data_IF_268848168439
#
_entry.id   IF_268848168439
#
_cell.length_a   1.000
_cell.length_b   1.000
_cell.length_c   1.000
_cell.angle_alpha   90.00
_cell.angle_beta   90.00
_cell.angle_gamma   90.00
#
_symmetry.space_group_name_H-M   'P 1'
#
loop_
_entity.id
_entity.type
_entity.pdbx_description
1 polymer ?
#
# COMPACT_ATOMS: atom_id res chain seq x y z
N UNK A 1 35.11 59.94 22.35
CA UNK A 1 35.07 59.08 21.07
C UNK A 1 34.27 58.08 21.79
N UNK A 2 33.06 58.25 21.24
CA UNK A 2 32.35 56.78 21.28
C UNK A 2 32.90 55.12 20.71
N UNK A 3 32.49 54.32 21.21
CA UNK A 3 31.38 53.54 21.01
C UNK A 3 30.94 52.61 21.96
N UNK A 4 29.72 53.14 23.16
CA UNK A 4 29.08 52.53 23.29
C UNK A 4 27.16 51.38 22.69
N UNK A 5 27.11 52.50 22.16
CA UNK A 5 26.00 52.26 20.94
C UNK A 5 25.91 50.73 20.39
N UNK A 6 26.76 50.34 19.84
CA UNK A 6 27.04 49.17 19.05
C UNK A 6 26.50 47.92 19.48
N UNK A 7 26.75 48.05 21.27
CA UNK A 7 26.78 46.91 21.58
C UNK A 7 25.24 46.48 22.39
N UNK A 8 24.17 46.95 22.39
CA UNK A 8 23.48 47.04 22.86
C UNK A 8 22.25 46.46 21.54
N UNK A 9 22.77 46.88 20.72
CA UNK A 9 22.18 46.14 19.32
C UNK A 9 22.56 44.91 19.07
N UNK A 10 23.84 44.58 18.85
CA UNK A 10 24.20 43.57 19.05
C UNK A 10 23.53 42.34 19.62
N UNK A 11 23.81 42.70 21.25
CA UNK A 11 22.94 41.55 22.54
C UNK A 11 21.58 41.40 22.08
N UNK A 12 20.60 41.95 21.69
CA UNK A 12 19.24 41.41 21.08
C UNK A 12 19.20 41.02 19.51
N UNK A 13 20.26 41.15 18.76
CA UNK A 13 20.14 40.27 17.82
C UNK A 13 20.81 38.85 18.22
N UNK A 14 21.70 38.73 18.91
CA UNK A 14 22.30 37.54 19.95
C UNK A 14 21.69 36.56 20.63
N UNK A 15 20.44 37.34 21.48
CA UNK A 15 19.51 36.70 21.72
C UNK A 15 18.48 36.07 21.15
N UNK A 16 18.06 37.15 20.06
CA UNK A 16 17.00 36.42 18.76
C UNK A 16 17.74 34.99 18.15
N UNK A 17 18.92 35.22 17.89
CA UNK A 17 19.88 34.22 17.11
C UNK A 17 19.73 33.07 18.18
N UNK A 18 19.89 33.05 19.33
CA UNK A 18 20.18 31.61 20.24
C UNK A 18 18.81 31.23 20.14
N UNK A 19 17.64 32.11 20.63
CA UNK A 19 16.52 31.49 20.44
C UNK A 19 15.93 30.65 18.90
N UNK A 20 16.36 31.11 18.04
CA UNK A 20 16.11 30.81 16.54
C UNK A 20 16.84 29.27 17.02
N UNK A 21 18.32 29.13 16.95
CA UNK A 21 18.96 28.20 17.10
C UNK A 21 18.47 26.57 17.79
N UNK A 22 18.20 27.23 19.08
CA UNK A 22 16.98 26.48 19.73
C UNK A 22 15.91 25.97 19.55
N UNK A 23 15.11 26.82 18.54
CA UNK A 23 13.84 26.13 18.06
C UNK A 23 14.00 25.48 17.05
N UNK A 24 15.28 25.69 16.10
CA UNK A 24 15.80 25.05 14.90
C UNK A 24 16.07 23.72 14.86
N UNK A 25 16.97 23.42 16.40
CA UNK A 25 17.04 22.17 17.03
C UNK A 25 16.02 21.73 17.24
N UNK A 26 14.77 21.92 17.69
CA UNK A 26 13.70 21.27 18.36
C UNK A 26 13.14 20.81 17.30
N UNK A 27 12.98 21.49 16.28
CA UNK A 27 12.76 21.19 14.72
C UNK A 27 12.98 20.01 13.80
N UNK A 28 14.46 20.03 13.64
CA UNK A 28 15.45 18.98 13.51
C UNK A 28 14.73 17.77 14.18
N UNK A 29 14.79 17.61 15.53
CA UNK A 29 14.70 16.77 16.27
C UNK A 29 13.26 16.11 16.03
N UNK A 30 12.01 17.05 16.12
CA UNK A 30 10.99 16.67 15.55
C UNK A 30 10.91 15.74 14.37
N UNK A 31 11.25 16.33 13.29
CA UNK A 31 11.71 16.39 12.02
C UNK A 31 12.26 14.95 11.25
N UNK A 32 13.00 14.36 12.17
CA UNK A 32 13.85 13.32 12.39
C UNK A 32 13.10 11.94 13.18
N UNK A 33 12.05 12.11 14.10
CA UNK A 33 11.36 11.43 15.01
C UNK A 33 10.35 11.10 13.57
N UNK A 34 9.69 11.88 12.79
CA UNK A 34 8.83 12.07 12.22
C UNK A 34 8.79 11.18 10.32
N UNK A 35 10.15 11.03 10.07
CA UNK A 35 10.28 10.41 9.58
C UNK A 35 10.58 8.32 9.93
N UNK A 36 10.96 8.59 11.18
CA UNK A 36 11.14 7.24 11.80
C UNK A 36 9.60 5.92 12.18
N UNK A 37 8.74 7.66 12.40
CA UNK A 37 7.39 6.91 12.71
C UNK A 37 6.38 6.74 10.96
N UNK A 38 7.22 7.48 10.17
CA UNK A 38 6.50 7.20 8.86
C UNK A 38 6.57 5.97 7.87
N UNK A 39 8.10 5.18 8.34
CA UNK A 39 8.65 3.95 7.95
C UNK A 39 7.59 3.03 8.80
N UNK A 40 7.64 2.96 9.93
CA UNK A 40 7.12 2.17 10.79
C UNK A 40 5.10 2.51 10.28
N UNK A 41 4.66 3.26 10.02
CA UNK A 41 3.38 3.21 9.60
C UNK A 41 3.02 2.56 8.10
N UNK A 42 3.97 2.51 7.34
CA UNK A 42 3.65 1.89 5.92
C UNK A 42 3.99 0.36 6.23
N UNK A 43 4.79 -0.06 6.97
CA UNK A 43 4.83 -1.74 6.93
C UNK A 43 3.43 -2.15 7.47
N UNK A 44 2.97 -1.32 8.82
CA UNK A 44 1.81 -1.93 9.39
C UNK A 44 0.80 -1.81 8.04
N UNK A 45 0.77 -0.52 7.29
CA UNK A 45 -0.28 -0.14 6.76
C UNK A 45 -0.49 -1.81 5.83
N UNK A 46 0.70 -2.11 5.08
CA UNK A 46 1.13 -2.77 3.87
C UNK A 46 0.71 -4.48 4.58
N UNK A 47 1.57 -4.61 5.98
CA UNK A 47 0.79 -5.79 6.75
C UNK A 47 -0.58 -6.13 7.40
N UNK A 48 -1.55 -4.77 7.62
CA UNK A 48 -2.94 -4.78 7.64
C UNK A 48 -3.41 -5.39 6.40
N UNK A 49 -3.20 -4.33 5.13
CA UNK A 49 -3.70 -4.55 3.86
C UNK A 49 -3.85 -5.99 3.66
N UNK A 50 -2.64 -6.90 3.87
CA UNK A 50 -2.44 -8.25 3.47
C UNK A 50 -3.21 -9.04 4.09
N UNK A 51 -3.61 -9.19 5.76
CA UNK A 51 -4.25 -9.55 6.29
C UNK A 51 -5.50 -9.52 6.19
N UNK A 52 -6.32 -8.43 5.61
CA UNK A 52 -7.12 -7.87 5.33
C UNK A 52 -7.83 -8.30 3.65
N UNK A 53 -7.12 -8.45 2.64
CA UNK A 53 -7.28 -9.27 1.77
C UNK A 53 -7.35 -10.74 1.80
N UNK A 54 -6.42 -11.25 2.16
CA UNK A 54 -6.63 -12.67 2.97
C UNK A 54 -7.79 -12.83 3.99
N UNK A 55 -8.49 -12.32 4.99
CA UNK A 55 -9.29 -12.54 6.11
C UNK A 55 -10.79 -12.35 4.61
N UNK A 56 -10.45 -11.37 3.72
CA UNK A 56 -11.74 -11.44 2.55
C UNK A 56 -11.74 -12.69 1.94
N UNK A 57 -10.78 -13.07 0.91
CA UNK A 57 -10.47 -14.09 0.57
C UNK A 57 -10.96 -15.50 1.15
N UNK A 58 -10.53 -15.49 2.40
CA UNK A 58 -10.77 -16.54 3.35
C UNK A 58 -12.52 -16.56 3.60
N UNK A 59 -13.15 -15.75 3.86
CA UNK A 59 -14.94 -15.00 3.83
C UNK A 59 -15.07 -15.30 2.73
N UNK A 60 -14.80 -14.94 1.22
CA UNK A 60 -15.07 -15.84 0.39
C UNK A 60 -15.09 -16.80 0.12
N UNK A 61 -14.24 -17.90 0.57
CA UNK A 61 -14.36 -19.28 0.06
C UNK A 61 -15.31 -20.00 1.16
N UNK A 62 -15.68 -19.09 2.40
CA UNK A 62 -16.34 -19.77 3.57
C UNK A 62 -17.69 -19.68 2.77
N UNK A 63 -17.89 -19.07 1.99
CA UNK A 63 -19.48 -18.12 1.71
C UNK A 63 -19.64 -19.27 0.25
N UNK A 64 -18.69 -19.53 -0.60
CA UNK A 64 -18.55 -20.35 -1.78
C UNK A 64 -18.63 -22.06 -1.01
N UNK A 65 -18.38 -22.48 0.12
CA UNK A 65 -18.71 -23.79 0.90
C UNK A 65 -19.94 -23.56 1.05
N UNK A 66 -20.79 -22.48 1.74
CA UNK A 66 -21.98 -23.05 1.99
C UNK A 66 -22.76 -22.22 1.45
N UNK A 67 -22.65 -21.85 0.18
CA UNK A 67 -23.60 -21.83 -1.35
C UNK A 67 -23.28 -23.30 -2.07
N UNK A 68 -22.95 -24.70 -2.00
CA UNK A 68 -22.63 -25.37 -2.38
C UNK A 68 -22.07 -25.79 -3.19
N UNK A 69 -20.69 -24.80 -3.23
CA UNK A 69 -19.88 -24.36 -4.51
C UNK A 69 -20.16 -24.36 -5.89
N UNK A 70 -20.96 -23.03 -5.93
CA UNK A 70 -21.56 -22.57 -7.15
C UNK A 70 -20.48 -22.22 -7.76
N UNK A 71 -19.94 -22.16 -9.28
CA UNK A 71 -19.42 -21.61 -10.21
C UNK A 71 -19.26 -20.19 -10.31
N UNK A 72 -20.23 -19.81 -10.07
CA UNK A 72 -20.00 -18.22 -10.15
C UNK A 72 -21.15 -17.80 -9.12
N UNK A 73 -20.92 -16.86 -8.56
CA UNK A 73 -21.75 -16.06 -7.93
C UNK A 73 -21.48 -14.54 -7.92
N UNK A 74 -22.94 -13.83 -7.24
CA UNK A 74 -22.90 -12.68 -7.75
C UNK A 74 -23.10 -11.98 -6.31
N UNK A 75 -21.64 -10.96 -6.17
CA UNK A 75 -22.05 -10.65 -4.83
C UNK A 75 -21.34 -8.77 -5.05
N UNK A 76 -22.04 -8.12 -4.43
CA UNK A 76 -22.06 -6.81 -4.22
C UNK A 76 -22.37 -6.66 -5.76
N UNK A 77 -23.32 -6.85 -6.64
CA UNK A 77 -23.70 -6.65 -8.08
C UNK A 77 -22.12 -6.66 -8.82
N UNK A 78 -21.35 -7.84 -8.92
CA UNK A 78 -19.88 -8.76 -9.42
C UNK A 78 -20.23 -9.43 -9.44
N UNK A 79 -20.32 -10.07 -10.64
CA UNK A 79 -20.11 -11.54 -11.31
C UNK A 79 -19.03 -11.65 -10.85
N UNK A 80 -18.33 -12.74 -9.88
CA UNK A 80 -17.28 -13.54 -8.95
C UNK A 80 -17.32 -14.62 -9.79
N UNK A 81 -16.59 -15.22 -10.59
CA UNK A 81 -15.95 -16.63 -10.99
C UNK A 81 -15.09 -17.14 -9.85
N UNK A 82 -15.68 -18.36 -9.69
CA UNK A 82 -14.31 -18.82 -8.62
C UNK A 82 -13.76 -20.04 -9.10
N UNK A 83 -12.56 -20.04 -8.32
CA UNK A 83 -11.75 -21.64 -8.81
C UNK A 83 -12.27 -22.59 -8.56
N UNK A 84 -11.02 -24.10 -9.11
CA UNK A 84 -12.23 -25.58 -8.45
C UNK A 84 -11.97 -25.70 -6.69
N UNK A 85 -10.96 -25.04 -6.54
CA UNK A 85 -10.55 -24.65 -5.26
C UNK A 85 -11.42 -23.44 -4.31
N UNK A 86 -12.30 -22.82 -4.66
CA UNK A 86 -13.29 -21.74 -4.78
C UNK A 86 -12.46 -20.28 -3.94
N UNK A 87 -11.56 -19.89 -5.01
CA UNK A 87 -10.90 -18.58 -4.83
C UNK A 87 -11.96 -17.67 -6.04
N UNK A 88 -11.95 -16.63 -5.31
CA UNK A 88 -13.07 -15.87 -6.64
C UNK A 88 -12.15 -15.10 -7.33
N UNK A 89 -12.72 -15.09 -8.70
CA UNK A 89 -11.94 -14.25 -9.67
C UNK A 89 -12.81 -13.48 -10.44
N UNK A 90 -12.22 -12.32 -10.36
CA UNK A 90 -13.51 -11.39 -11.69
C UNK A 90 -12.82 -10.94 -12.56
N UNK A 91 -13.75 -11.43 -13.89
CA UNK A 91 -13.13 -11.34 -15.13
C UNK A 91 -13.78 -10.47 -15.58
N UNK A 92 -13.28 -9.05 -16.38
CA UNK A 92 -14.05 -8.27 -17.17
C UNK A 92 -13.29 -7.89 -18.56
N UNK A 93 -13.80 -8.07 -19.80
CA UNK A 93 -13.74 -7.99 -21.12
C UNK A 93 -12.51 -9.26 -21.70
N UNK A 94 -12.46 -10.35 -20.95
CA UNK A 94 -11.54 -11.37 -21.34
C UNK A 94 -10.68 -11.23 -20.17
N UNK A 95 -10.25 -10.19 -19.48
CA UNK A 95 -8.65 -10.16 -18.30
C UNK A 95 -9.33 -9.94 -17.16
N UNK A 96 -8.44 -10.38 -16.21
CA UNK A 96 -8.85 -10.01 -14.93
C UNK A 96 -8.65 -8.43 -14.37
N UNK A 97 -10.24 -8.23 -14.10
CA UNK A 97 -10.46 -7.46 -13.49
C UNK A 97 -9.80 -6.83 -11.89
N UNK A 98 -8.63 -6.85 -12.16
CA UNK A 98 -7.82 -6.05 -10.37
C UNK A 98 -8.97 -4.97 -9.86
N UNK A 99 -9.11 -4.27 -10.25
CA UNK A 99 -10.24 -3.40 -9.45
C UNK A 99 -11.04 -4.04 -8.50
N UNK A 100 -12.01 -4.35 -9.13
CA UNK A 100 -13.38 -4.91 -8.85
C UNK A 100 -13.05 -6.68 -7.46
N UNK A 101 -11.48 -7.28 -8.02
CA UNK A 101 -10.65 -8.17 -7.25
C UNK A 101 -10.83 -7.35 -6.00
N UNK A 102 -10.31 -6.58 -6.02
CA UNK A 102 -9.66 -5.77 -4.86
C UNK A 102 -10.78 -5.40 -3.75
N UNK A 103 -11.61 -4.86 -4.49
CA UNK A 103 -13.21 -4.19 -3.71
C UNK A 103 -13.71 -5.72 -3.23
N UNK A 104 -13.93 -6.55 -4.03
CA UNK A 104 -14.40 -8.22 -3.29
C UNK A 104 -13.85 -8.63 -2.19
N UNK A 105 -11.99 -8.46 -2.20
CA UNK A 105 -11.47 -9.23 -1.45
C UNK A 105 -11.25 -8.05 -0.03
N UNK A 106 -10.90 -6.75 -0.17
CA UNK A 106 -10.85 -5.96 0.54
C UNK A 106 -11.92 -4.79 1.34
N UNK A 107 -11.76 -5.00 2.64
CA UNK A 107 -13.07 -4.24 3.26
C UNK A 107 -12.96 -2.54 2.91
N UNK A 108 -14.66 -2.46 2.83
CA UNK A 108 -14.95 -0.82 2.66
C UNK A 108 -13.91 -0.03 3.07
N UNK A 109 -13.57 0.19 4.22
CA UNK A 109 -12.56 1.12 4.60
C UNK A 109 -11.43 1.71 4.24
N UNK A 110 -10.68 0.37 3.46
CA UNK A 110 -9.32 0.36 2.79
C UNK A 110 -9.68 0.84 1.12
N UNK A 111 -8.91 2.09 1.16
CA UNK A 111 -9.12 2.60 -0.06
C UNK A 111 -8.42 2.01 -1.10
N UNK A 112 -8.73 1.92 -2.51
CA UNK A 112 -8.68 0.94 -3.25
C UNK A 112 -6.51 1.70 -3.65
N UNK A 113 -5.82 0.96 -4.19
CA UNK A 113 -4.32 1.39 -3.95
C UNK A 113 -4.60 1.71 -5.89
N UNK A 114 -3.68 2.66 -5.84
CA UNK A 114 -3.32 3.02 -7.05
C UNK A 114 -2.86 1.57 -8.20
N UNK A 115 -3.97 1.12 -8.69
CA UNK A 115 -4.11 -0.04 -9.82
C UNK A 115 -3.41 0.74 -10.89
N UNK A 116 -2.22 0.46 -11.20
CA UNK A 116 -1.62 0.43 -12.33
C UNK A 116 -1.37 -0.92 -12.85
N UNK A 117 -2.45 -0.93 -13.91
CA UNK A 117 -2.39 -2.42 -14.48
C UNK A 117 -0.84 -2.61 -15.49
N UNK A 118 -0.18 -3.08 -14.78
CA UNK A 118 1.18 -3.66 -15.40
C UNK A 118 1.82 -5.08 -15.03
N UNK A 119 0.94 -5.65 -15.66
CA UNK A 119 1.92 -7.09 -16.94
C UNK A 119 0.46 -8.03 -17.18
N UNK A 120 0.99 -8.21 -18.42
CA UNK A 120 0.47 -8.89 -19.43
C UNK A 120 1.41 -9.62 -20.29
N UNK A 121 1.78 -11.42 -20.02
CA UNK A 121 2.17 -11.75 -20.94
C UNK A 121 3.79 -11.81 -21.26
N UNK A 122 5.16 -12.82 -21.74
CA UNK A 122 4.55 -13.73 -21.95
C UNK A 122 6.49 -14.45 -22.01
N UNK A 123 7.11 -15.78 -22.31
CA UNK A 123 6.83 -17.11 -22.18
C UNK A 123 7.83 -18.19 -21.99
N UNK A 124 8.08 -18.37 -20.33
CA UNK A 124 8.66 -19.53 -19.89
C UNK A 124 7.81 -19.44 -18.43
N UNK A 125 7.33 -21.00 -18.64
CA UNK A 125 7.13 -21.65 -17.43
C UNK A 125 6.14 -21.31 -16.09
N UNK A 126 5.04 -20.51 -16.49
CA UNK A 126 3.64 -20.72 -15.99
C UNK A 126 2.66 -19.54 -16.00
N UNK A 127 1.34 -20.47 -16.70
CA UNK A 127 0.18 -19.70 -17.19
C UNK A 127 -0.85 -18.37 -15.99
N UNK A 128 -0.22 -17.85 -15.23
CA UNK A 128 -1.19 -17.25 -14.78
C UNK A 128 -1.33 -15.35 -14.73
N UNK A 129 -2.63 -15.01 -15.02
CA UNK A 129 -2.63 -13.16 -15.29
C UNK A 129 -2.84 -13.01 -12.99
N UNK A 130 -2.02 -11.61 -13.16
CA UNK A 130 -1.25 -11.36 -11.82
C UNK A 130 -1.81 -9.89 -11.69
N UNK A 131 -2.17 -9.68 -10.62
CA UNK A 131 -2.69 -7.96 -10.26
C UNK A 131 -1.53 -6.96 -9.42
N UNK A 132 -1.15 -6.08 -9.76
CA UNK A 132 -0.17 -5.47 -9.25
C UNK A 132 -0.46 -4.24 -8.62
N UNK A 133 -0.82 -3.99 -7.25
CA UNK A 133 -1.26 -2.76 -6.47
C UNK A 133 0.00 -1.78 -5.43
N UNK A 134 -0.12 -0.71 -5.73
CA UNK A 134 1.03 0.25 -4.79
C UNK A 134 -0.16 0.56 -3.86
N UNK A 135 0.94 0.26 -2.55
CA UNK A 135 -0.16 -0.09 -1.19
C UNK A 135 0.63 1.45 -0.58
N UNK A 136 1.58 1.82 -0.76
CA UNK A 136 2.15 3.02 -0.78
C UNK A 136 3.53 3.41 -0.88
N UNK A 137 4.44 4.41 -1.03
CA UNK A 137 5.01 5.15 -2.03
C UNK A 137 6.47 4.26 -2.35
N UNK A 138 6.65 3.24 -3.29
CA UNK A 138 7.43 2.47 -3.41
C UNK A 138 7.27 1.05 -2.60
N UNK A 139 6.25 0.49 -2.25
CA UNK A 139 5.58 -1.00 -1.56
C UNK A 139 4.84 -1.22 -2.66
N UNK A 140 4.86 -2.26 -2.95
CA UNK A 140 4.50 -2.98 -4.44
C UNK A 140 3.38 -4.58 -3.25
N UNK A 141 2.32 -4.76 -3.85
CA UNK A 141 1.68 -5.77 -3.49
C UNK A 141 1.23 -6.66 -5.06
N UNK A 142 1.16 -7.73 -5.12
CA UNK A 142 1.65 -8.77 -6.31
C UNK A 142 0.19 -9.55 -5.78
N UNK A 143 -0.52 -9.69 -6.27
CA UNK A 143 -1.76 -11.19 -6.51
C UNK A 143 -1.76 -11.48 -7.37
N UNK A 144 -1.28 -13.26 -7.37
CA UNK A 144 -1.29 -13.87 -8.22
C UNK A 144 -2.12 -15.56 -8.21
N UNK A 145 -2.56 -16.17 -9.15
CA UNK A 145 -3.32 -17.26 -9.10
C UNK A 145 -2.45 -18.55 -9.03
N UNK A 146 -1.54 -18.80 -8.23
CA UNK A 146 -0.79 -20.22 -8.38
C UNK A 146 -1.35 -21.28 -8.13
N UNK A 147 -1.41 -22.29 -8.67
CA UNK A 147 -2.29 -23.57 -8.46
C UNK A 147 -4.02 -23.49 -8.35
N UNK A 148 -4.59 -22.62 -8.62
CA UNK A 148 -6.20 -22.30 -8.54
C UNK A 148 -6.16 -21.80 -6.74
N UNK A 149 -4.84 -21.07 -6.33
CA UNK A 149 -4.83 -20.47 -5.33
C UNK A 149 -4.59 -18.91 -4.95
N UNK A 150 -5.15 -18.05 -4.60
CA UNK A 150 -4.58 -16.65 -4.37
C UNK A 150 -3.28 -16.87 -3.53
N UNK A 151 -2.51 -16.07 -4.39
CA UNK A 151 -0.88 -15.85 -3.35
C UNK A 151 -0.54 -14.63 -3.76
N UNK A 152 -0.38 -13.98 -2.58
CA UNK A 152 -0.14 -12.23 -2.06
C UNK A 152 1.19 -12.70 -1.91
N UNK A 153 2.52 -11.48 -2.87
CA UNK A 153 3.43 -11.27 -2.55
C UNK A 153 3.49 -9.84 -2.33
N UNK A 154 4.75 -9.23 -1.47
CA UNK A 154 4.68 -8.32 -0.94
C UNK A 154 6.50 -8.19 -1.69
N UNK A 155 6.72 -6.70 -1.80
CA UNK A 155 7.89 -6.34 -2.83
C UNK A 155 8.01 -4.92 -3.00
N UNK A 156 9.13 -4.30 -2.37
CA UNK A 156 9.88 -2.91 -2.11
C UNK A 156 10.31 -2.82 -3.23
N UNK A 157 9.95 -1.91 -4.24
CA UNK A 157 10.79 -1.31 -5.56
C UNK A 157 11.83 -0.29 -4.94
N UNK A 158 12.99 -0.58 -4.42
CA UNK A 158 13.98 0.34 -4.43
C UNK A 158 13.80 1.19 -5.84
N UNK A 159 13.51 2.41 -4.96
CA UNK A 159 14.14 3.79 -5.51
C UNK A 159 15.58 3.66 -6.21
N UNK A 160 15.93 3.54 -7.17
CA UNK A 160 17.24 3.80 -7.95
C UNK A 160 16.95 5.42 -7.77
N UNK A 161 17.85 5.42 -6.72
CA UNK A 161 18.61 7.05 -6.83
C UNK A 161 20.01 6.83 -7.68
N UNK A 162 19.42 7.83 -9.01
CA UNK A 162 20.46 8.23 -9.59
C UNK A 162 20.77 9.47 -9.44
N UNK A 163 22.08 9.28 -8.64
CA UNK A 163 23.11 10.21 -7.64
C UNK A 163 23.60 11.33 -9.08
#
# INVERSE_FOLDING_TARGET
MLPEVFNQRQINRIHYTIWFVVVLILVIALRVEWRKVNEKADDIAMRLTIKSLNEGAVAMRQMWELNNRPATLKVDDIDVIFTAKGWPRVEQNNSLDCYNLWRLLSPANIPAPHISMLYSKEPKSVTYESCVYEISAGKWLELFYGNETIKLNDFVAEKSTKS
#
